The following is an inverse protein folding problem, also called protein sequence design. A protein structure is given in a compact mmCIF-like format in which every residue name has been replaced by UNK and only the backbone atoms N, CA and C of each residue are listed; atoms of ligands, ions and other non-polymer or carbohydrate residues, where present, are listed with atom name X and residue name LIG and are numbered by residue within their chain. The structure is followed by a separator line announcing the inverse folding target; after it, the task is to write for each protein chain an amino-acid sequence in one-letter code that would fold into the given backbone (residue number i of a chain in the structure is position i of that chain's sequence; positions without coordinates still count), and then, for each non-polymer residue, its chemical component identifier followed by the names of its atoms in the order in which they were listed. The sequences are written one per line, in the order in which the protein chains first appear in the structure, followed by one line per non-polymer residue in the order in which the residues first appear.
data_IF_565216305775
#
_entry.id   IF_565216305775
#
_cell.length_a   1.000
_cell.length_b   1.000
_cell.length_c   1.000
_cell.angle_alpha   90.00
_cell.angle_beta   90.00
_cell.angle_gamma   90.00
#
_symmetry.space_group_name_H-M   'P 1'
#
loop_
_entity.id
_entity.type
_entity.pdbx_description
1 polymer ?
#
# COMPACT_ATOMS: atom_id res chain seq x y z
N UNK A 1 39.78 30.34 -58.63
CA UNK A 1 39.07 30.66 -57.35
C UNK A 1 37.53 30.06 -57.73
N UNK A 2 37.22 28.88 -57.50
CA UNK A 2 35.74 27.66 -56.98
C UNK A 2 35.14 28.15 -55.49
N UNK A 3 34.13 28.60 -55.23
CA UNK A 3 33.54 28.25 -54.20
C UNK A 3 32.56 27.24 -54.16
N UNK A 4 33.05 26.83 -53.47
CA UNK A 4 32.00 25.24 -53.22
C UNK A 4 30.61 25.85 -52.56
N UNK A 5 29.34 25.65 -52.28
CA UNK A 5 28.25 25.91 -51.71
C UNK A 5 27.88 24.49 -51.18
N UNK A 6 27.83 24.88 -49.61
CA UNK A 6 27.27 23.95 -49.00
C UNK A 6 25.56 24.15 -48.73
N UNK A 7 25.09 23.19 -49.35
CA UNK A 7 23.43 23.74 -49.41
C UNK A 7 22.89 23.19 -48.08
N UNK A 8 21.82 23.41 -47.47
CA UNK A 8 20.83 24.00 -46.58
C UNK A 8 20.26 22.50 -45.58
N UNK A 9 20.48 20.75 -47.03
CA UNK A 9 19.69 19.38 -46.90
C UNK A 9 20.32 18.85 -45.97
N UNK A 10 21.21 18.83 -44.57
CA UNK A 10 21.47 18.09 -44.14
C UNK A 10 21.30 18.12 -42.47
N UNK A 11 20.51 19.24 -42.15
CA UNK A 11 19.95 19.68 -40.64
C UNK A 11 18.75 18.98 -40.31
N UNK A 12 17.94 18.17 -41.28
CA UNK A 12 16.72 17.98 -40.92
C UNK A 12 16.60 16.71 -40.64
N UNK A 13 17.63 15.76 -40.77
CA UNK A 13 17.12 14.26 -40.40
C UNK A 13 17.94 14.07 -39.49
N UNK A 14 18.52 14.67 -38.70
CA UNK A 14 18.72 14.50 -36.93
C UNK A 14 17.98 14.56 -36.43
N UNK A 15 16.85 15.52 -36.37
CA UNK A 15 15.62 15.84 -35.58
C UNK A 15 14.55 14.66 -34.98
N UNK A 16 14.77 13.41 -35.95
CA UNK A 16 13.47 12.39 -35.31
C UNK A 16 13.89 11.30 -34.89
N UNK A 17 15.33 11.38 -35.01
CA UNK A 17 15.82 10.19 -34.11
C UNK A 17 16.41 10.66 -32.06
N UNK A 18 15.79 11.50 -31.99
CA UNK A 18 15.77 11.67 -30.63
C UNK A 18 14.60 11.50 -29.86
N UNK A 19 12.99 11.68 -30.55
CA UNK A 19 11.63 11.37 -30.14
C UNK A 19 11.57 9.96 -29.83
N UNK A 20 12.13 9.16 -29.96
CA UNK A 20 11.72 7.76 -30.50
C UNK A 20 12.51 6.83 -29.26
N UNK A 21 13.29 6.97 -28.17
CA UNK A 21 13.73 6.88 -27.24
C UNK A 21 13.35 7.40 -25.90
N UNK A 22 12.31 8.25 -25.83
CA UNK A 22 11.48 8.62 -24.45
C UNK A 22 10.13 7.82 -24.96
N UNK A 23 9.48 7.38 -25.11
CA UNK A 23 8.25 6.80 -25.28
C UNK A 23 8.53 5.27 -24.58
N UNK A 24 9.09 4.38 -24.56
CA UNK A 24 9.62 3.42 -24.24
C UNK A 24 9.49 3.62 -22.52
N UNK A 25 10.52 4.39 -21.72
CA UNK A 25 11.14 4.39 -20.49
C UNK A 25 9.27 4.36 -19.61
N UNK A 26 8.54 5.68 -20.57
CA UNK A 26 7.75 5.79 -19.94
C UNK A 26 6.17 4.56 -19.97
N UNK A 27 6.39 3.71 -20.30
CA UNK A 27 5.21 2.66 -20.67
C UNK A 27 5.85 1.74 -20.13
N UNK A 28 7.27 1.16 -19.49
CA UNK A 28 7.81 0.63 -18.90
C UNK A 28 7.87 0.86 -17.40
N UNK A 29 7.98 2.05 -16.86
CA UNK A 29 7.38 2.85 -15.77
C UNK A 29 6.03 2.83 -15.23
N UNK A 30 4.94 2.82 -16.03
CA UNK A 30 3.66 2.89 -15.33
C UNK A 30 3.19 0.82 -15.68
N UNK A 31 3.79 0.14 -16.16
CA UNK A 31 3.88 -1.41 -16.43
C UNK A 31 4.43 -1.81 -14.77
N UNK A 32 5.18 -1.35 -14.45
CA UNK A 32 6.03 -1.81 -13.33
C UNK A 32 5.36 -1.11 -12.12
N UNK A 33 4.43 0.48 -12.63
CA UNK A 33 4.00 1.03 -11.61
C UNK A 33 2.44 -0.27 -10.76
N UNK A 34 1.60 -0.70 -12.12
CA UNK A 34 0.33 -1.57 -12.51
C UNK A 34 1.17 -2.43 -11.53
N UNK A 35 2.14 -3.58 -12.22
CA UNK A 35 2.58 -4.51 -11.30
C UNK A 35 3.17 -4.86 -10.09
N UNK A 36 3.63 -3.50 -9.42
CA UNK A 36 3.57 -3.27 -8.15
C UNK A 36 2.28 -3.15 -7.19
N UNK A 37 1.56 -2.50 -7.86
CA UNK A 37 -0.05 -2.89 -7.09
C UNK A 37 -0.72 -3.60 -6.90
N UNK A 38 -0.27 -4.42 -8.14
CA UNK A 38 -1.14 -6.55 -8.27
C UNK A 38 -0.30 -6.79 -7.22
N UNK A 39 1.06 -6.57 -7.09
CA UNK A 39 1.93 -7.44 -5.71
C UNK A 39 1.57 -7.01 -4.83
N UNK A 40 1.37 -6.01 -4.50
CA UNK A 40 0.95 -5.16 -2.81
C UNK A 40 -0.09 -4.21 -3.13
N UNK A 41 -1.36 -5.02 -3.07
CA UNK A 41 -2.32 -4.15 -2.88
C UNK A 41 -2.74 -3.48 -1.41
N UNK A 42 -3.00 -1.63 -1.83
CA UNK A 42 -3.01 -1.31 -0.64
C UNK A 42 -4.28 -0.06 -1.08
N UNK A 43 -5.19 0.28 0.04
CA UNK A 43 -6.01 1.52 0.04
C UNK A 43 -5.14 2.42 0.70
N UNK A 44 -5.38 3.41 0.10
CA UNK A 44 -5.02 5.25 0.85
C UNK A 44 -6.37 5.55 0.81
N UNK A 45 -6.23 6.76 1.82
CA UNK A 45 -7.52 7.39 2.40
C UNK A 45 -6.81 8.23 2.97
N UNK A 46 -7.05 9.88 2.93
CA UNK A 46 -7.13 11.08 3.52
C UNK A 46 -7.37 11.65 4.73
N UNK A 47 -6.89 11.58 5.80
CA UNK A 47 -7.85 11.92 7.31
C UNK A 47 -7.57 13.37 7.84
N UNK A 48 -8.72 13.91 8.48
CA UNK A 48 -8.07 15.18 8.81
C UNK A 48 -7.12 15.22 10.65
N UNK A 49 -6.34 15.86 10.34
CA UNK A 49 -5.48 16.05 11.96
C UNK A 49 -4.22 15.12 11.48
N UNK A 50 -3.17 15.95 12.56
CA UNK A 50 -1.79 15.29 12.79
C UNK A 50 -1.60 13.86 12.45
N UNK A 51 -0.37 13.38 12.44
CA UNK A 51 -0.06 12.40 12.23
C UNK A 51 -0.40 11.41 13.54
N UNK A 52 0.29 12.10 14.36
CA UNK A 52 -0.09 11.80 16.03
C UNK A 52 -1.35 11.21 16.58
N UNK A 53 -2.30 12.33 15.65
CA UNK A 53 -3.32 12.28 16.43
C UNK A 53 -4.00 10.71 15.84
N UNK A 54 -4.20 11.32 14.68
CA UNK A 54 -4.84 9.44 13.48
C UNK A 54 -3.97 8.20 13.81
N UNK A 55 -2.89 8.37 14.45
CA UNK A 55 -2.04 7.07 15.27
C UNK A 55 -3.24 6.62 16.07
N UNK A 56 -3.21 7.10 17.25
CA UNK A 56 -4.00 7.47 18.65
C UNK A 56 -5.41 6.55 17.84
N UNK A 57 -6.23 7.35 16.82
CA UNK A 57 -7.52 6.66 16.11
C UNK A 57 -7.46 5.37 15.68
N UNK A 58 -6.26 5.21 15.48
CA UNK A 58 -6.26 3.94 14.00
C UNK A 58 -5.96 2.57 15.08
N UNK A 59 -5.03 3.25 16.32
CA UNK A 59 -5.10 2.12 17.43
C UNK A 59 -6.59 1.64 18.02
N UNK A 60 -7.37 2.35 18.22
CA UNK A 60 -8.67 2.63 18.88
C UNK A 60 -9.45 1.67 18.00
N UNK A 61 -9.43 2.02 16.58
CA UNK A 61 -10.44 1.47 15.59
C UNK A 61 -9.88 -0.07 15.13
N UNK A 62 -8.68 -0.30 14.93
CA UNK A 62 -8.16 -1.63 15.49
C UNK A 62 -8.68 -2.41 16.59
N UNK A 63 -8.12 -1.75 17.50
CA UNK A 63 -8.42 -2.60 18.61
C UNK A 63 -10.12 -3.06 18.90
N UNK A 64 -11.23 -2.24 18.04
CA UNK A 64 -12.56 -2.36 18.62
C UNK A 64 -13.14 -3.21 17.26
N UNK A 65 -12.33 -3.19 16.09
CA UNK A 65 -13.11 -4.39 15.26
C UNK A 65 -12.23 -5.62 15.91
N UNK A 66 -11.95 -6.07 17.10
CA UNK A 66 -10.69 -7.21 17.28
C UNK A 66 -9.51 -7.57 17.26
N UNK A 67 -8.73 -6.80 16.72
CA UNK A 67 -7.16 -6.42 16.10
C UNK A 67 -6.17 -6.60 17.40
N UNK A 68 -5.24 -7.40 17.20
CA UNK A 68 -4.38 -6.97 18.37
C UNK A 68 -3.03 -6.16 17.73
N UNK A 69 -2.75 -5.10 18.63
CA UNK A 69 -1.30 -4.64 17.70
C UNK A 69 -0.22 -5.47 18.63
N UNK A 70 0.54 -5.78 17.23
CA UNK A 70 1.73 -6.49 17.09
C UNK A 70 3.44 -5.69 17.50
N UNK A 71 3.12 -4.77 16.44
CA UNK A 71 4.38 -3.56 16.83
C UNK A 71 3.50 -2.32 16.66
N UNK A 72 4.27 -1.22 16.61
CA UNK A 72 3.70 0.60 16.11
C UNK A 72 4.17 1.34 16.73
N UNK A 73 4.92 2.49 15.73
CA UNK A 73 5.96 3.72 16.84
C UNK A 73 4.89 4.95 15.94
N UNK A 74 4.17 5.49 16.88
CA UNK A 74 3.60 7.03 16.39
C UNK A 74 4.96 8.22 15.77
N UNK A 75 5.94 7.77 15.91
CA UNK A 75 6.80 8.75 15.31
C UNK A 75 7.40 8.16 14.06
N UNK A 76 7.35 7.31 14.11
CA UNK A 76 7.32 6.68 12.76
C UNK A 76 6.20 6.03 11.36
N UNK A 77 4.82 6.71 12.20
CA UNK A 77 3.78 6.73 11.54
C UNK A 77 3.66 5.09 10.95
N UNK A 78 4.19 3.95 11.85
CA UNK A 78 3.91 2.67 11.42
C UNK A 78 3.09 1.98 12.26
N UNK A 79 1.69 1.20 11.91
CA UNK A 79 1.67 0.24 12.90
C UNK A 79 1.19 -1.04 12.53
N UNK A 80 1.55 -2.59 12.67
CA UNK A 80 0.78 -3.84 12.51
C UNK A 80 0.17 -4.04 13.63
N UNK A 81 -1.22 -4.92 13.36
CA UNK A 81 -1.94 -5.61 14.00
C UNK A 81 -2.31 -6.59 13.30
N UNK A 82 -2.68 -7.97 14.41
CA UNK A 82 -3.42 -9.10 14.06
C UNK A 82 -4.67 -9.00 14.40
N UNK A 83 -5.28 -10.42 13.65
CA UNK A 83 -6.59 -11.29 14.08
C UNK A 83 -6.16 -11.91 14.84
N UNK A 84 -7.30 -12.22 15.64
CA UNK A 84 -7.42 -13.95 16.30
C UNK A 84 -6.84 -14.76 15.22
N UNK A 85 -5.82 -16.39 15.26
CA UNK A 85 -5.89 -17.21 14.95
C UNK A 85 -7.48 -18.10 14.70
N UNK A 86 -7.42 -18.01 13.48
CA UNK A 86 -9.00 -19.19 13.25
C UNK A 86 -8.85 -20.47 12.64
N UNK A 87 -9.32 -21.23 12.22
CA UNK A 87 -9.49 -22.63 11.29
C UNK A 87 -9.27 -21.57 9.66
N UNK A 88 -8.43 -22.76 9.33
CA UNK A 88 -8.00 -22.71 8.12
C UNK A 88 -9.09 -23.61 7.11
N UNK A 89 -8.83 -23.45 6.02
CA UNK A 89 -9.30 -24.28 4.98
C UNK A 89 -9.30 -25.74 4.74
N UNK A 90 -8.11 -26.17 5.46
CA UNK A 90 -7.63 -27.54 5.10
C UNK A 90 -8.20 -28.35 7.15
N UNK A 91 -7.63 -29.41 6.89
CA UNK A 91 -8.14 -29.80 8.60
C UNK A 91 -6.69 -29.69 9.38
N UNK A 92 -6.39 -29.07 10.62
CA UNK A 92 -5.54 -28.98 10.95
C UNK A 92 -4.39 -27.45 10.53
N UNK A 93 -5.26 -27.02 9.96
CA UNK A 93 -5.03 -24.89 9.36
C UNK A 93 -5.24 -24.18 9.66
N UNK A 94 -4.34 -23.44 9.70
CA UNK A 94 -4.70 -21.75 10.73
C UNK A 94 -4.29 -20.41 9.62
N UNK A 95 -5.43 -19.85 9.80
CA UNK A 95 -5.48 -18.33 9.19
C UNK A 95 -5.34 -17.35 9.97
N UNK A 96 -4.79 -16.30 9.53
CA UNK A 96 -4.67 -14.65 10.22
C UNK A 96 -4.63 -13.69 9.70
N UNK A 97 -5.42 -12.83 9.74
CA UNK A 97 -5.14 -11.58 8.98
C UNK A 97 -4.13 -10.69 9.96
N UNK A 98 -3.36 -9.96 8.77
CA UNK A 98 -1.69 -9.18 9.49
C UNK A 98 -2.75 -7.92 8.67
N UNK A 99 -2.79 -6.83 9.27
CA UNK A 99 -2.56 -5.15 8.85
C UNK A 99 -1.56 -4.69 9.02
N UNK A 100 -1.16 -3.70 8.37
CA UNK A 100 0.02 -3.15 7.82
C UNK A 100 -0.71 -1.55 7.54
N UNK A 101 -0.83 -0.88 8.29
CA UNK A 101 -0.82 0.57 8.18
C UNK A 101 0.43 1.78 8.12
N UNK A 102 0.74 2.79 7.45
CA UNK A 102 1.36 3.97 7.33
C UNK A 102 0.95 4.94 7.16
N UNK A 103 0.78 6.13 7.98
CA UNK A 103 0.71 7.29 8.07
C UNK A 103 1.76 8.50 7.78
N UNK A 104 1.20 9.23 6.81
CA UNK A 104 2.10 9.92 6.49
C UNK A 104 1.46 11.51 6.44
N UNK A 105 2.19 12.19 6.65
CA UNK A 105 1.55 13.86 6.43
C UNK A 105 1.41 14.30 5.05
N UNK A 106 0.05 14.99 4.87
CA UNK A 106 -0.60 15.26 3.62
C UNK A 106 -1.22 16.53 3.89
N UNK A 107 -0.93 17.22 2.50
CA UNK A 107 -1.40 18.51 2.73
C UNK A 107 -2.69 18.52 3.29
N UNK A 108 -3.90 17.68 3.45
CA UNK A 108 -5.14 17.96 3.81
C UNK A 108 -5.49 17.20 5.30
N UNK A 109 -4.18 16.97 5.64
CA UNK A 109 -3.93 15.95 7.01
C UNK A 109 -3.26 15.31 7.08
N UNK A 110 -3.71 13.83 7.26
CA UNK A 110 -2.97 12.71 7.10
C UNK A 110 -3.40 11.56 6.19
N UNK A 111 -2.45 10.62 5.58
CA UNK A 111 -2.68 9.78 4.61
C UNK A 111 -2.36 7.97 5.43
N UNK A 112 -3.34 7.41 5.12
CA UNK A 112 -3.66 6.67 6.01
C UNK A 112 -3.48 5.41 4.51
N UNK A 113 -2.37 4.83 4.64
CA UNK A 113 -1.90 3.81 3.72
C UNK A 113 -2.34 2.19 4.17
N UNK A 114 -3.08 1.33 3.99
CA UNK A 114 -3.70 0.11 4.37
C UNK A 114 -3.40 -1.01 3.75
N UNK A 115 -2.65 -1.65 4.39
CA UNK A 115 -2.75 -3.08 3.66
C UNK A 115 -3.24 -4.35 4.74
N UNK A 116 -3.92 -5.30 3.75
CA UNK A 116 -4.14 -6.42 4.71
C UNK A 116 -3.90 -7.30 3.93
N UNK A 117 -2.97 -8.95 4.50
CA UNK A 117 -2.56 -10.06 4.12
C UNK A 117 -3.05 -10.87 4.86
N UNK A 118 -3.55 -12.27 4.27
CA UNK A 118 -3.34 -13.25 4.88
C UNK A 118 -2.66 -14.22 5.25
N UNK A 119 -2.37 -14.56 6.51
CA UNK A 119 -1.43 -15.46 6.94
C UNK A 119 -2.31 -17.08 6.93
N UNK A 120 -1.33 -18.00 6.15
CA UNK A 120 -2.02 -19.33 6.17
C UNK A 120 -0.81 -20.12 6.61
N UNK A 121 -0.87 -21.36 7.77
CA UNK A 121 -0.10 -22.30 7.87
C UNK A 121 -0.68 -23.75 7.85
N UNK A 122 0.21 -24.26 6.68
CA UNK A 122 -0.23 -25.58 6.60
C UNK A 122 -0.21 -26.18 8.02
N UNK A 123 -0.95 -27.44 7.76
CA UNK A 123 -0.82 -28.48 9.07
C UNK A 123 0.63 -28.67 9.37
N UNK A 124 1.32 -28.34 10.77
CA UNK A 124 2.94 -28.63 10.64
C UNK A 124 2.94 -30.08 11.39
N UNK A 125 2.10 -30.77 11.45
CA UNK A 125 2.43 -32.66 11.64
C UNK A 125 3.05 -33.38 10.34
N UNK A 126 2.99 -32.47 9.56
CA UNK A 126 3.83 -33.33 7.89
C UNK A 126 5.06 -32.91 7.62
N UNK A 127 5.09 -31.19 8.01
CA UNK A 127 6.69 -30.54 7.41
C UNK A 127 6.47 -28.94 8.69
N UNK A 128 7.98 -29.01 8.40
CA UNK A 128 8.21 -27.32 9.78
C UNK A 128 7.27 -26.35 9.18
N UNK A 129 6.56 -25.82 9.75
CA UNK A 129 5.46 -24.90 9.12
C UNK A 129 5.69 -23.93 8.18
N UNK A 130 5.41 -23.94 6.71
CA UNK A 130 5.88 -22.70 6.18
C UNK A 130 4.26 -21.71 6.48
N UNK A 131 4.32 -21.24 6.90
CA UNK A 131 3.38 -19.83 7.00
C UNK A 131 3.61 -18.97 5.58
N UNK A 132 2.17 -19.13 4.66
CA UNK A 132 2.31 -18.01 3.26
C UNK A 132 1.32 -17.38 3.89
N UNK A 133 1.97 -16.05 3.54
CA UNK A 133 1.56 -14.57 3.09
C UNK A 133 1.39 -14.08 2.22
N UNK A 134 -0.25 -14.16 1.78
CA UNK A 134 -0.87 -13.78 0.54
C UNK A 134 -1.68 -12.45 1.18
N UNK A 135 -0.91 -11.37 0.34
CA UNK A 135 -1.68 -9.84 -0.01
C UNK A 135 -3.04 -10.05 -0.47
N UNK A 136 -4.27 -9.41 0.12
CA UNK A 136 -5.46 -9.59 -0.05
C UNK A 136 -5.80 -8.21 -0.86
N UNK A 137 -6.94 -8.14 -2.21
CA UNK A 137 -6.96 -6.98 -2.78
C UNK A 137 -7.64 -6.30 -1.78
N UNK A 138 -8.06 -4.72 -2.16
CA UNK A 138 -8.87 -4.16 -1.17
C UNK A 138 -10.63 -4.41 -1.69
N UNK A 139 -11.10 -4.24 -0.33
CA UNK A 139 -12.38 -4.96 -0.82
C UNK A 139 -12.88 -4.46 1.22
N UNK A 140 -14.07 -5.09 1.34
CA UNK A 140 -14.71 -4.79 2.63
C UNK A 140 -14.06 -4.62 4.14
N UNK A 141 -12.96 -5.54 4.07
CA UNK A 141 -12.14 -5.33 5.33
C UNK A 141 -11.71 -4.02 5.58
N UNK A 142 -10.92 -3.58 4.36
CA UNK A 142 -10.52 -2.56 3.79
C UNK A 142 -11.41 -1.07 4.72
N UNK A 143 -12.40 -1.21 4.02
CA UNK A 143 -13.54 -0.37 3.98
C UNK A 143 -14.06 -0.38 5.58
N UNK A 144 -14.10 -1.48 6.37
CA UNK A 144 -14.83 -1.27 7.52
C UNK A 144 -13.56 -0.65 8.33
N UNK A 145 -11.82 -1.03 8.03
CA UNK A 145 -11.75 -0.79 9.00
C UNK A 145 -11.38 1.40 9.06
N UNK A 146 -11.92 1.76 7.64
CA UNK A 146 -11.06 2.97 7.20
C UNK A 146 -12.55 3.80 7.32
N UNK A 147 -13.61 3.26 7.63
CA UNK A 147 -15.17 3.75 8.47
C UNK A 147 -14.85 3.64 10.04
N UNK A 148 -14.08 3.07 10.19
CA UNK A 148 -14.15 2.76 11.99
C UNK A 148 -13.13 3.89 12.54
N UNK A 149 -12.48 4.25 11.50
CA UNK A 149 -11.37 5.21 11.84
C UNK A 149 -11.39 6.46 11.50
N UNK A 150 -12.35 6.91 10.85
CA UNK A 150 -13.26 7.80 10.39
C UNK A 150 -14.30 8.35 11.77
N UNK A 151 -14.96 7.40 12.63
CA UNK A 151 -16.03 7.37 13.31
C UNK A 151 -14.92 7.65 14.52
N UNK A 152 -13.62 7.06 14.92
CA UNK A 152 -13.15 7.33 16.20
C UNK A 152 -12.32 8.83 16.21
N UNK A 153 -12.21 9.47 14.95
CA UNK A 153 -11.63 10.94 14.76
C UNK A 153 -12.66 11.60 14.75
N UNK A 154 -13.97 11.20 14.33
CA UNK A 154 -15.32 12.19 15.06
C UNK A 154 -15.63 12.21 15.97
N UNK A 155 -15.40 11.41 16.82
CA UNK A 155 -15.78 11.09 18.19
C UNK A 155 -14.58 12.10 19.24
N UNK A 156 -13.39 11.99 18.86
CA UNK A 156 -12.63 12.61 19.57
C UNK A 156 -12.65 14.40 19.72
N UNK A 157 -12.71 14.34 18.15
CA UNK A 157 -13.10 16.21 17.73
C UNK A 157 -14.39 16.60 18.25
N UNK A 158 -15.60 15.57 19.06
CA UNK A 158 -16.16 15.80 20.22
C UNK A 158 -16.18 16.31 21.52
N UNK A 159 -15.19 15.99 21.90
CA UNK A 159 -14.73 15.89 23.45
C UNK A 159 -13.88 17.03 23.48
#
# INVERSE_FOLDING_TARGET
MRRAGFGPATALTLLLAAGGLAGCAVADAAGQAVQRRLQDPAVERVFPGAPRDVYGSVRAAVTRLGYRVVRGSASQGEFEAVSVVGAGLDPGSSRQLVLRIRLTAAEEGTMVRLRVAEVREADSSRRAGHATKVPLPPGPRHEALLAELGRELAAQKSR
#
